data_IF_632488852272
#
_entry.id   IF_632488852272
#
_cell.length_a   1.000
_cell.length_b   1.000
_cell.length_c   1.000
_cell.angle_alpha   90.00
_cell.angle_beta   90.00
_cell.angle_gamma   90.00
#
_symmetry.space_group_name_H-M   'P 1'
#
loop_
_entity.id
_entity.type
_entity.pdbx_description
1 polymer ?
#
# COMPACT_ATOMS: atom_id res chain seq x y z
N UNK A 1 -14.39 18.34 -15.56
CA UNK A 1 -14.02 19.72 -16.14
C UNK A 1 -12.99 19.80 -17.63
N UNK A 2 -12.05 19.17 -17.68
CA UNK A 2 -10.94 19.65 -18.44
C UNK A 2 -11.32 18.28 -19.83
N UNK A 3 -11.13 17.07 -18.89
CA UNK A 3 -11.44 16.15 -19.68
C UNK A 3 -12.84 16.05 -19.96
N UNK A 4 -14.11 16.78 -20.01
CA UNK A 4 -14.97 16.73 -21.15
C UNK A 4 -14.83 17.67 -21.87
N UNK A 5 -13.97 18.95 -21.86
CA UNK A 5 -13.74 19.66 -22.67
C UNK A 5 -13.05 19.34 -23.80
N UNK A 6 -12.02 18.40 -23.19
CA UNK A 6 -11.16 17.67 -24.29
C UNK A 6 -12.00 16.73 -25.39
N UNK A 7 -12.93 15.67 -24.33
CA UNK A 7 -14.14 14.62 -24.96
C UNK A 7 -14.85 15.63 -25.36
N UNK A 8 -15.64 16.72 -25.97
CA UNK A 8 -16.35 17.17 -26.53
C UNK A 8 -15.34 17.96 -27.47
N UNK A 9 -14.09 18.67 -27.94
CA UNK A 9 -13.16 19.52 -28.73
C UNK A 9 -13.91 20.76 -28.75
N UNK A 10 -15.32 21.40 -27.77
CA UNK A 10 -15.14 22.87 -28.08
C UNK A 10 -14.43 23.57 -26.66
N UNK A 11 -14.07 24.71 -27.60
CA UNK A 11 -13.32 25.85 -26.87
C UNK A 11 -14.43 26.18 -25.57
N UNK A 12 -14.36 26.50 -24.55
CA UNK A 12 -15.13 27.25 -23.80
C UNK A 12 -14.97 28.76 -24.05
N UNK A 13 -16.23 29.42 -23.95
CA UNK A 13 -15.34 31.07 -23.92
C UNK A 13 -14.36 31.18 -22.68
N UNK A 14 -14.37 31.34 -21.83
CA UNK A 14 -13.44 31.25 -20.81
C UNK A 14 -11.70 31.52 -21.15
N UNK A 15 -11.94 29.96 -22.03
CA UNK A 15 -10.47 30.22 -22.37
C UNK A 15 -9.92 30.66 -23.62
N UNK A 16 -8.81 31.35 -23.81
CA UNK A 16 -8.09 32.15 -24.49
C UNK A 16 -8.29 30.88 -25.77
N UNK A 17 -8.01 31.68 -27.10
CA UNK A 17 -7.84 30.48 -27.95
C UNK A 17 -6.23 30.33 -28.38
N UNK A 18 -4.97 31.36 -27.76
CA UNK A 18 -3.76 30.68 -27.46
C UNK A 18 -3.76 29.24 -26.18
N UNK A 19 -4.39 29.45 -25.47
CA UNK A 19 -4.75 28.75 -24.69
C UNK A 19 -5.05 27.30 -24.97
N UNK A 20 -6.62 27.68 -25.50
CA UNK A 20 -6.65 26.60 -26.40
C UNK A 20 -5.88 25.49 -27.54
N UNK A 21 -4.93 26.46 -28.13
CA UNK A 21 -3.84 25.34 -28.72
C UNK A 21 -3.17 24.86 -28.16
N UNK A 22 -2.44 25.61 -27.10
CA UNK A 22 -1.47 24.99 -25.94
C UNK A 22 -2.25 23.82 -25.55
N UNK A 23 -3.53 23.37 -25.58
CA UNK A 23 -4.37 22.45 -24.48
C UNK A 23 -4.20 21.21 -26.06
N UNK A 24 -4.66 21.66 -27.24
CA UNK A 24 -4.48 20.55 -27.74
C UNK A 24 -3.23 20.19 -28.28
N UNK A 25 -2.38 21.17 -28.27
CA UNK A 25 -1.18 20.54 -28.75
C UNK A 25 -0.65 19.76 -27.57
N UNK A 26 -1.23 19.76 -26.46
CA UNK A 26 -0.69 18.94 -25.21
C UNK A 26 -1.69 17.79 -25.61
N UNK A 27 -2.16 17.43 -25.47
CA UNK A 27 -3.65 16.32 -25.68
C UNK A 27 -2.95 15.59 -26.97
N UNK A 28 -2.55 16.05 -27.92
CA UNK A 28 -2.46 15.60 -29.36
C UNK A 28 -1.01 14.85 -28.94
N UNK A 29 -0.46 15.13 -27.92
CA UNK A 29 1.03 14.69 -28.44
C UNK A 29 1.32 12.97 -28.25
N UNK A 30 2.44 12.52 -28.58
CA UNK A 30 2.51 11.40 -28.63
C UNK A 30 2.70 10.42 -26.81
N UNK A 31 3.07 11.79 -26.43
CA UNK A 31 3.31 11.27 -24.69
C UNK A 31 2.24 11.12 -23.93
N UNK A 32 1.12 12.42 -24.68
CA UNK A 32 0.24 12.57 -23.42
C UNK A 32 -0.83 11.20 -23.86
N UNK A 33 -0.62 10.69 -25.17
CA UNK A 33 -1.09 9.67 -25.43
C UNK A 33 -0.56 8.55 -24.89
N UNK A 34 0.75 7.84 -24.66
CA UNK A 34 0.90 7.13 -24.14
C UNK A 34 1.04 7.09 -22.33
N UNK A 35 0.73 7.85 -21.94
CA UNK A 35 0.28 8.10 -20.48
C UNK A 35 -1.19 7.89 -20.66
N UNK A 36 -1.92 8.52 -21.24
CA UNK A 36 -3.68 7.81 -21.16
C UNK A 36 -3.66 6.44 -21.23
N UNK A 37 -3.10 5.79 -22.02
CA UNK A 37 -3.12 4.43 -22.35
C UNK A 37 -2.66 3.14 -21.20
N UNK A 38 -1.35 3.81 -20.70
CA UNK A 38 -0.72 3.20 -19.70
C UNK A 38 -1.89 3.44 -18.36
N UNK A 39 -2.34 4.57 -18.17
CA UNK A 39 -3.54 4.53 -16.98
C UNK A 39 -4.50 4.00 -17.71
N UNK A 40 -5.04 3.49 -18.80
CA UNK A 40 -6.20 2.86 -18.73
C UNK A 40 -6.12 1.55 -18.69
N UNK A 41 -4.94 0.74 -18.83
CA UNK A 41 -4.18 -0.29 -18.54
C UNK A 41 -4.00 -0.66 -17.00
N UNK A 42 -3.51 0.51 -16.17
CA UNK A 42 -3.06 0.17 -14.97
C UNK A 42 -4.60 0.18 -14.13
N UNK A 43 -5.45 1.08 -14.92
CA UNK A 43 -7.00 0.53 -14.65
C UNK A 43 -7.76 -0.63 -14.27
N UNK A 44 -7.63 -0.83 -15.58
CA UNK A 44 -8.15 -2.05 -15.65
C UNK A 44 -7.31 -3.69 -15.94
N UNK A 45 -5.78 -3.46 -15.19
CA UNK A 45 -5.17 -4.43 -14.38
C UNK A 45 -5.76 -5.43 -13.09
N UNK A 46 -5.81 -6.30 -13.25
CA UNK A 46 -6.47 -7.60 -12.64
C UNK A 46 -5.32 -8.11 -11.84
N UNK A 47 -4.36 -7.70 -11.44
CA UNK A 47 -3.09 -8.00 -10.72
C UNK A 47 -3.15 -9.44 -10.39
N UNK A 48 -3.10 -10.10 -11.57
CA UNK A 48 -3.00 -11.78 -12.06
C UNK A 48 -4.35 -12.33 -11.43
N UNK A 49 -5.49 -11.80 -11.81
CA UNK A 49 -6.41 -12.54 -11.62
C UNK A 49 -7.33 -12.81 -10.28
N UNK A 50 -6.70 -11.13 -9.44
CA UNK A 50 -6.84 -11.32 -8.20
C UNK A 50 -8.29 -9.94 -8.32
N UNK A 51 -8.30 -9.45 -9.69
CA UNK A 51 -9.47 -8.13 -9.44
C UNK A 51 -8.31 -6.89 -9.39
N UNK A 52 -9.37 -5.48 -9.63
CA UNK A 52 -8.84 -4.26 -9.18
C UNK A 52 -8.72 -4.07 -7.19
N UNK A 53 -7.48 -3.58 -7.04
CA UNK A 53 -7.28 -3.31 -5.41
C UNK A 53 -8.31 -2.39 -4.77
N UNK A 54 -8.97 -2.61 -3.78
CA UNK A 54 -10.39 -2.19 -3.58
C UNK A 54 -10.15 -1.98 -1.86
N UNK A 55 -10.16 -0.25 -1.55
CA UNK A 55 -10.32 -0.58 0.02
C UNK A 55 -11.49 0.56 0.56
N UNK A 56 -11.65 0.20 1.90
CA UNK A 56 -12.91 0.59 2.35
C UNK A 56 -12.45 2.18 3.21
N UNK A 57 -11.51 2.74 3.05
CA UNK A 57 -10.97 3.49 4.06
C UNK A 57 -11.37 5.16 3.96
N UNK A 58 -11.63 5.15 2.80
CA UNK A 58 -12.43 6.52 2.13
C UNK A 58 -11.21 7.48 1.81
N UNK A 59 -11.57 8.80 2.11
CA UNK A 59 -10.49 9.43 1.83
C UNK A 59 -9.87 10.49 3.31
N UNK A 60 -9.80 9.04 4.22
CA UNK A 60 -9.19 9.30 5.37
C UNK A 60 -7.84 9.08 5.03
N UNK A 61 -7.16 9.35 5.79
CA UNK A 61 -5.33 9.08 5.93
C UNK A 61 -4.90 7.82 6.88
N UNK A 62 -4.05 7.03 6.34
CA UNK A 62 -4.23 5.56 7.16
C UNK A 62 -3.81 6.32 8.52
N UNK A 63 -2.71 7.10 8.83
CA UNK A 63 -2.64 7.73 10.25
C UNK A 63 -3.73 8.27 11.27
N UNK A 64 -4.41 8.45 10.28
CA UNK A 64 -6.01 8.65 11.22
C UNK A 64 -6.98 7.19 11.32
N UNK A 65 -6.82 6.48 10.48
CA UNK A 65 -7.09 5.11 10.89
C UNK A 65 -6.51 4.54 11.76
N UNK A 66 -5.17 4.49 12.07
CA UNK A 66 -4.25 3.97 12.89
C UNK A 66 -4.26 4.88 14.09
N UNK A 67 -4.50 6.16 14.23
CA UNK A 67 -4.95 6.63 15.59
C UNK A 67 -5.92 6.06 16.63
N UNK A 68 -7.43 6.17 15.51
CA UNK A 68 -8.77 5.64 15.76
C UNK A 68 -8.55 4.08 16.22
N UNK A 69 -7.90 3.31 15.68
CA UNK A 69 -7.88 1.87 16.16
C UNK A 69 -7.30 1.82 17.29
N UNK A 70 -5.88 2.50 17.57
CA UNK A 70 -5.55 2.74 18.28
C UNK A 70 -5.89 2.84 19.89
N UNK A 71 -6.78 4.53 19.75
CA UNK A 71 -7.86 4.41 20.62
C UNK A 71 -8.99 3.21 21.09
N UNK A 72 -9.32 2.18 20.15
CA UNK A 72 -10.13 1.41 20.35
C UNK A 72 -9.32 0.25 21.42
N UNK A 73 -8.08 0.08 20.77
CA UNK A 73 -7.31 -1.03 20.71
C UNK A 73 -6.78 -0.93 22.23
N UNK A 74 -6.81 0.76 22.81
CA UNK A 74 -5.41 0.80 24.15
C UNK A 74 -4.25 0.40 23.63
N UNK A 75 -3.99 0.23 22.76
CA UNK A 75 -2.51 -0.24 22.06
C UNK A 75 -2.25 0.01 20.73
N UNK A 76 -0.29 0.01 20.49
CA UNK A 76 -0.24 0.05 19.12
C UNK A 76 -0.85 -0.74 18.27
N UNK A 77 -2.02 -0.61 16.71
CA UNK A 77 -2.47 -1.20 16.22
C UNK A 77 -0.72 -1.91 15.45
N UNK A 78 -1.47 -3.70 15.26
CA UNK A 78 -0.18 -4.09 14.45
C UNK A 78 -0.38 -3.44 12.63
N UNK A 79 0.65 -4.02 11.79
CA UNK A 79 0.52 -3.38 10.35
C UNK A 79 -0.95 -4.31 9.65
N UNK A 80 -1.23 -5.16 9.88
CA UNK A 80 -2.00 -6.43 9.87
C UNK A 80 -3.51 -6.34 10.24
N UNK A 81 -3.64 -5.14 11.71
CA UNK A 81 -4.77 -5.05 11.84
C UNK A 81 -5.39 -4.02 11.14
N UNK A 82 -4.45 -3.01 10.74
CA UNK A 82 -4.59 -1.82 10.09
C UNK A 82 -5.17 -1.98 8.93
N UNK A 83 -4.17 -2.86 8.38
CA UNK A 83 -4.96 -3.20 6.78
C UNK A 83 -6.12 -3.47 6.58
N UNK A 84 -6.32 -4.62 7.92
CA UNK A 84 -8.13 -5.36 7.46
C UNK A 84 -8.94 -3.93 8.12
N UNK A 85 -8.45 -3.34 9.14
CA UNK A 85 -9.93 -1.98 9.12
C UNK A 85 -9.90 -1.55 8.05
N UNK A 86 -9.40 -1.18 6.85
CA UNK A 86 -9.48 -0.33 5.64
C UNK A 86 -9.67 -1.62 4.53
N UNK A 87 -9.56 -2.45 4.48
CA UNK A 87 -10.03 -3.89 3.42
C UNK A 87 -11.06 -4.80 3.72
N UNK A 88 -11.67 -4.35 5.30
CA UNK A 88 -12.75 -4.97 5.07
C UNK A 88 -14.13 -4.45 5.26
N UNK A 89 -14.98 -4.91 5.09
CA UNK A 89 -16.40 -4.25 5.16
C UNK A 89 -16.76 -4.42 6.82
N UNK A 90 -17.50 -2.88 7.42
CA UNK A 90 -17.45 -3.03 8.63
C UNK A 90 -19.04 -3.89 9.18
N UNK A 91 -19.89 -4.53 8.18
CA UNK A 91 -21.14 -4.47 8.71
C UNK A 91 -21.24 -6.34 8.56
N UNK A 92 -19.97 -7.15 7.64
CA UNK A 92 -20.12 -8.39 7.93
C UNK A 92 -18.39 -9.30 8.45
N UNK A 93 -17.67 -8.13 8.71
CA UNK A 93 -16.01 -8.32 8.40
C UNK A 93 -15.68 -8.71 7.18
N UNK A 94 -16.29 -9.06 6.09
CA UNK A 94 -15.75 -9.99 4.76
C UNK A 94 -15.09 -8.59 4.25
N UNK A 95 -13.75 -9.15 3.21
CA UNK A 95 -12.70 -8.71 2.31
C UNK A 95 -13.43 -8.18 1.71
N UNK A 96 -13.09 -7.22 1.06
CA UNK A 96 -13.43 -6.25 0.03
C UNK A 96 -12.63 -6.62 -1.37
N UNK A 97 -11.74 -6.97 -1.42
CA UNK A 97 -11.03 -7.61 -2.46
C UNK A 97 -10.39 -9.32 -2.18
N UNK A 98 -10.00 -9.43 -3.21
CA UNK A 98 -9.63 -10.83 -3.49
C UNK A 98 -7.69 -11.19 -3.06
N UNK A 99 -7.02 -9.89 -3.05
CA UNK A 99 -5.85 -9.96 -2.74
C UNK A 99 -5.55 -9.88 -1.13
N UNK A 100 -6.71 -8.96 -0.68
CA UNK A 100 -6.52 -8.80 0.86
C UNK A 100 -6.58 -9.90 1.67
N UNK A 101 -7.90 -10.85 0.80
CA UNK A 101 -7.97 -12.39 2.01
C UNK A 101 -6.22 -13.30 1.60
N UNK A 102 -6.38 -13.23 0.32
CA UNK A 102 -5.01 -14.09 0.05
C UNK A 102 -4.35 -13.82 0.81
N UNK A 103 -3.74 -12.24 0.81
CA UNK A 103 -2.50 -11.72 1.67
C UNK A 103 -3.10 -12.36 3.14
N UNK A 104 -3.97 -11.64 3.64
CA UNK A 104 -4.32 -12.15 5.22
C UNK A 104 -3.71 -13.73 5.15
N UNK A 105 -4.92 -14.77 4.36
CA UNK A 105 -4.23 -16.20 4.47
C UNK A 105 -2.87 -16.71 4.80
N UNK A 106 -2.07 -16.17 4.26
CA UNK A 106 -0.89 -16.04 3.87
C UNK A 106 -0.26 -16.07 5.17
N UNK A 107 -0.37 -14.55 5.16
CA UNK A 107 -0.19 -14.29 6.97
C UNK A 107 -0.65 -14.71 7.90
N UNK A 108 -1.55 -15.75 7.74
CA UNK A 108 -2.08 -16.05 9.40
C UNK A 108 -0.97 -17.79 9.23
N UNK A 109 -1.01 -18.23 7.94
CA UNK A 109 -0.13 -19.26 7.48
C UNK A 109 1.26 -19.48 8.21
N UNK A 110 1.67 -18.38 7.65
CA UNK A 110 2.97 -18.20 8.25
C UNK A 110 3.49 -17.80 9.76
N UNK A 111 2.39 -17.08 9.90
CA UNK A 111 2.40 -16.55 11.35
C UNK A 111 2.33 -18.17 12.55
N UNK A 112 1.50 -19.04 11.77
CA UNK A 112 1.29 -20.18 12.50
C UNK A 112 2.53 -21.23 12.36
N UNK A 113 3.19 -21.14 11.53
CA UNK A 113 4.61 -21.76 10.72
C UNK A 113 5.42 -21.49 12.13
N UNK A 114 5.64 -19.96 12.39
CA UNK A 114 6.57 -19.39 12.90
C UNK A 114 6.62 -19.97 14.54
N UNK A 115 5.11 -19.65 14.96
CA UNK A 115 4.86 -19.98 16.00
C UNK A 115 5.08 -21.72 16.61
N UNK A 116 4.75 -22.24 15.40
CA UNK A 116 5.34 -24.10 15.61
C UNK A 116 6.83 -24.56 15.50
N UNK A 117 7.68 -23.37 14.95
CA UNK A 117 9.34 -23.65 14.76
C UNK A 117 9.75 -23.32 16.30
N UNK A 118 8.98 -22.74 17.73
CA UNK A 118 9.88 -22.12 18.29
C UNK A 118 10.70 -20.98 18.25
N UNK A 119 11.36 -20.73 17.14
CA UNK A 119 11.05 -19.30 16.59
C UNK A 119 10.50 -18.19 17.00
N UNK A 120 10.38 -17.74 18.01
CA UNK A 120 9.86 -16.82 18.93
C UNK A 120 9.94 -15.61 18.03
N UNK A 121 9.10 -14.51 18.29
CA UNK A 121 9.38 -13.14 18.28
C UNK A 121 11.43 -13.18 18.43
N UNK A 122 11.84 -12.51 17.40
CA UNK A 122 13.22 -12.28 17.34
C UNK A 122 13.55 -11.33 18.52
N UNK A 123 13.87 -10.83 19.70
CA UNK A 123 14.51 -9.70 20.23
C UNK A 123 13.73 -8.62 20.00
N UNK A 124 12.78 -8.10 19.01
CA UNK A 124 12.19 -6.98 18.65
C UNK A 124 10.93 -6.84 18.86
N UNK A 125 10.25 -5.93 19.16
CA UNK A 125 8.81 -5.42 19.40
C UNK A 125 8.48 -6.32 18.14
N UNK A 126 6.86 -6.63 19.03
CA UNK A 126 5.83 -7.46 18.22
C UNK A 126 5.43 -6.71 16.63
N UNK A 127 5.31 -5.24 16.65
CA UNK A 127 4.90 -4.94 16.13
C UNK A 127 6.21 -5.03 14.90
N UNK A 128 7.03 -5.17 14.85
CA UNK A 128 8.54 -5.27 13.96
C UNK A 128 8.47 -6.90 13.67
N UNK A 129 8.28 -7.94 14.03
CA UNK A 129 7.94 -9.22 13.55
C UNK A 129 6.80 -8.96 13.27
N UNK A 130 5.40 -8.87 13.44
CA UNK A 130 4.43 -9.04 13.00
C UNK A 130 4.47 -8.51 11.32
N UNK A 131 5.12 -7.48 11.51
CA UNK A 131 5.34 -6.75 9.79
C UNK A 131 6.44 -7.82 8.87
N UNK A 132 7.54 -8.14 9.58
CA UNK A 132 8.26 -9.30 8.98
C UNK A 132 7.53 -10.68 8.31
N UNK A 133 6.22 -10.61 8.99
CA UNK A 133 5.33 -12.03 8.49
C UNK A 133 4.79 -11.30 7.43
N UNK A 134 3.85 -10.15 7.71
CA UNK A 134 3.37 -9.84 6.60
C UNK A 134 3.92 -9.19 5.05
N UNK A 135 5.31 -9.06 5.46
CA UNK A 135 5.85 -8.59 4.33
C UNK A 135 6.45 -9.59 3.17
N UNK A 136 6.57 -10.94 3.88
CA UNK A 136 6.89 -12.66 3.76
C UNK A 136 5.98 -12.91 2.96
N UNK A 137 4.70 -12.60 3.38
CA UNK A 137 3.22 -13.12 3.09
C UNK A 137 2.60 -12.20 1.93
N UNK A 138 3.37 -10.96 1.89
CA UNK A 138 2.69 -10.12 0.29
C UNK A 138 3.96 -9.92 -0.88
N UNK A 139 5.03 -10.50 -0.71
CA UNK A 139 6.23 -10.90 -1.53
C UNK A 139 7.32 -9.45 -1.61
N UNK A 140 6.93 -9.27 0.04
CA UNK A 140 8.43 -8.24 0.04
C UNK A 140 7.96 -7.33 -0.24
N UNK A 141 9.37 -6.10 -0.61
CA UNK A 141 9.07 -4.66 -0.80
C UNK A 141 9.36 -4.57 -2.07
N UNK A 142 8.47 -3.84 -2.54
CA UNK A 142 8.16 -3.90 -4.34
C UNK A 142 8.25 -2.49 -4.41
N UNK A 143 9.21 -1.70 -5.35
CA UNK A 143 9.10 -0.27 -5.37
C UNK A 143 9.35 0.84 -4.61
N UNK A 144 10.57 0.34 -3.46
CA UNK A 144 10.09 0.72 -1.98
C UNK A 144 8.84 0.76 -1.23
N UNK A 145 7.67 0.31 -1.60
CA UNK A 145 6.78 0.14 -0.74
C UNK A 145 6.21 -1.60 -0.56
N UNK A 146 5.50 -1.94 0.52
CA UNK A 146 4.80 -3.11 0.93
C UNK A 146 3.25 -3.16 1.06
N UNK A 147 2.92 -4.04 0.22
CA UNK A 147 1.34 -3.88 0.68
C UNK A 147 0.71 -3.75 1.38
N UNK A 148 -0.30 -2.31 1.41
CA UNK A 148 -1.24 -2.09 2.47
C UNK A 148 -0.36 -1.25 3.52
N UNK A 149 0.69 -1.44 3.39
CA UNK A 149 1.47 -0.45 4.54
C UNK A 149 1.91 1.00 4.03
N UNK A 150 1.86 1.36 2.95
CA UNK A 150 1.86 2.68 2.51
C UNK A 150 3.62 2.80 2.34
N UNK A 151 3.69 4.25 3.34
CA UNK A 151 4.95 4.69 3.45
C UNK A 151 5.46 4.19 5.10
N UNK A 152 4.78 4.02 5.52
CA UNK A 152 5.12 3.15 7.08
C UNK A 152 5.69 1.84 6.69
N UNK A 153 5.99 1.39 5.72
CA UNK A 153 6.99 0.23 5.47
C UNK A 153 8.66 0.84 6.05
N UNK A 154 8.86 2.33 5.32
CA UNK A 154 9.79 2.20 5.39
C UNK A 154 10.84 2.30 6.40
N UNK A 155 9.50 3.01 7.79
CA UNK A 155 10.30 2.66 9.06
C UNK A 155 10.45 1.61 9.66
N UNK A 156 9.69 0.64 9.15
CA UNK A 156 10.47 -0.83 9.92
C UNK A 156 11.53 -1.70 9.15
N UNK A 157 12.24 -0.98 7.81
CA UNK A 157 13.35 -1.09 7.18
C UNK A 157 14.06 -0.67 7.76
N UNK A 158 14.08 0.72 8.01
CA UNK A 158 15.20 1.60 9.02
C UNK A 158 15.39 0.79 9.96
N UNK A 159 14.34 0.44 11.39
CA UNK A 159 14.94 -0.55 12.46
C UNK A 159 15.50 -1.64 12.19
N UNK A 160 15.71 -2.15 10.74
CA UNK A 160 15.54 -3.43 10.75
C UNK A 160 17.53 -3.23 10.37
N UNK A 161 17.98 -1.89 9.18
CA UNK A 161 19.21 -1.69 9.32
C UNK A 161 19.33 -1.36 10.26
N UNK A 162 19.07 -0.69 11.13
CA UNK A 162 19.96 -0.35 12.53
C UNK A 162 20.21 -1.40 13.63
N UNK A 163 19.44 -2.20 13.79
CA UNK A 163 20.11 -3.57 14.66
C UNK A 163 20.75 -4.52 13.88
N UNK A 164 21.22 -4.61 12.16
CA UNK A 164 22.33 -5.12 11.68
C UNK A 164 23.08 -4.53 12.12
N UNK A 165 23.40 -3.11 11.95
CA UNK A 165 25.16 -2.66 12.49
C UNK A 165 24.78 -2.88 13.98
N UNK A 166 24.48 -3.08 15.19
CA UNK A 166 24.83 -3.49 16.46
C UNK A 166 25.39 -4.75 16.31
N UNK A 167 25.35 -5.56 15.33
CA UNK A 167 25.74 -7.30 15.66
C UNK A 167 27.35 -6.86 15.28
N UNK A 168 27.85 -6.24 14.92
CA UNK A 168 29.15 -6.21 14.11
C UNK A 168 30.25 -6.05 15.12
N UNK A 169 30.04 -5.73 16.55
CA UNK A 169 30.57 -4.93 17.38
C UNK A 169 30.86 -5.70 19.02
N UNK A 170 31.16 -7.00 18.79
CA UNK A 170 31.76 -7.86 19.54
C UNK A 170 32.61 -8.95 18.91
N UNK A 171 33.71 -8.70 18.50
CA UNK A 171 34.58 -10.03 18.26
C UNK A 171 36.08 -8.84 18.10
N UNK A 172 36.51 -8.41 19.32
CA UNK A 172 37.84 -8.40 19.15
C UNK A 172 38.52 -7.55 20.86
N UNK A 173 38.59 -8.67 21.53
CA UNK A 173 39.53 -8.77 22.60
C UNK A 173 39.89 -10.31 23.47
N UNK A 174 40.72 -10.89 22.79
CA UNK A 174 41.58 -11.51 23.64
C UNK A 174 42.99 -11.08 23.35
#
# INVERSE_FOLDING_TARGET
MFTDIRKSGKRPLWIREVIWAELNTAWGSEEYTRKRDQNRQNRASDVGGLGSSLHTGGSIPHTEHRRRLKEMLGREPTPVELHSRTHKRQEDQQWIDERARKAHEEYTRLRETHAASGEGYSSGSVEYSEYRIWSQAVGGMQHGRVYGLGVQAQAYEEMSSSTASSSHDSLQAQ
#
